data_IF_558276658099
#
_entry.id   IF_558276658099
#
_cell.length_a   1.000
_cell.length_b   1.000
_cell.length_c   1.000
_cell.angle_alpha   90.00
_cell.angle_beta   90.00
_cell.angle_gamma   90.00
#
_symmetry.space_group_name_H-M   'P 1'
#
loop_
_entity.id
_entity.type
_entity.pdbx_description
1 polymer ?
#
# COMPACT_ATOMS: atom_id res chain seq x y z
N UNK A 1 76.10 26.37 -49.48
CA UNK A 1 76.66 25.96 -48.30
C UNK A 1 75.13 24.46 -48.23
N UNK A 2 75.67 23.42 -48.68
CA UNK A 2 74.22 22.88 -48.59
C UNK A 2 74.71 22.06 -47.52
N UNK A 3 73.35 21.85 -46.36
CA UNK A 3 73.65 20.89 -45.11
C UNK A 3 73.79 19.98 -45.52
N UNK A 4 74.80 19.07 -44.44
CA UNK A 4 74.87 18.40 -43.87
C UNK A 4 73.66 17.21 -43.92
N UNK A 5 73.55 15.60 -44.19
CA UNK A 5 72.62 14.58 -44.02
C UNK A 5 73.26 14.31 -42.90
N UNK A 6 73.18 14.02 -41.71
CA UNK A 6 73.58 12.55 -41.08
C UNK A 6 73.45 11.31 -40.89
N UNK A 7 73.81 10.57 -41.75
CA UNK A 7 73.69 9.29 -41.98
C UNK A 7 73.46 8.84 -40.24
N UNK A 8 72.18 8.34 -40.08
CA UNK A 8 71.85 7.71 -38.82
C UNK A 8 71.86 6.16 -39.42
N UNK A 9 72.80 5.25 -39.65
CA UNK A 9 73.28 4.19 -39.54
C UNK A 9 73.12 3.61 -38.30
N UNK A 10 71.55 3.30 -38.41
CA UNK A 10 70.72 2.40 -37.32
C UNK A 10 71.53 1.19 -38.17
N UNK A 11 72.10 0.59 -37.10
CA UNK A 11 72.18 -0.79 -37.64
C UNK A 11 71.49 -1.73 -37.47
N UNK A 12 71.33 -2.14 -38.73
CA UNK A 12 69.96 -3.67 -38.78
C UNK A 12 70.75 -4.09 -38.99
N UNK A 13 71.07 -4.69 -37.79
CA UNK A 13 71.26 -6.40 -37.05
C UNK A 13 70.51 -7.26 -37.92
N UNK A 14 70.78 -7.51 -39.11
CA UNK A 14 69.80 -8.82 -39.89
C UNK A 14 69.98 -9.48 -38.96
N UNK A 15 68.92 -9.90 -38.29
CA UNK A 15 68.64 -11.27 -37.16
C UNK A 15 69.18 -12.62 -38.48
N UNK A 16 70.30 -13.73 -38.02
CA UNK A 16 70.49 -14.79 -38.83
C UNK A 16 69.27 -15.83 -38.59
N UNK A 17 69.12 -16.56 -39.87
CA UNK A 17 67.93 -17.13 -40.29
C UNK A 17 67.73 -18.23 -39.07
N UNK A 18 68.31 -18.65 -37.85
CA UNK A 18 68.19 -19.03 -36.72
C UNK A 18 67.15 -18.40 -35.95
N UNK A 19 68.08 -17.30 -35.40
CA UNK A 19 67.48 -16.31 -34.62
C UNK A 19 65.98 -16.14 -35.16
N UNK A 20 65.46 -15.78 -35.80
CA UNK A 20 64.28 -15.27 -36.70
C UNK A 20 63.24 -16.70 -37.23
N UNK A 21 63.84 -18.09 -36.41
CA UNK A 21 62.85 -18.62 -36.69
C UNK A 21 62.50 -18.82 -34.56
N UNK A 22 63.61 -18.83 -34.08
CA UNK A 22 63.41 -18.82 -32.61
C UNK A 22 62.32 -17.63 -32.35
N UNK A 23 62.71 -16.34 -33.02
CA UNK A 23 61.49 -15.30 -32.46
C UNK A 23 60.03 -15.65 -32.86
N UNK A 24 59.99 -16.17 -33.91
CA UNK A 24 58.95 -16.69 -34.86
C UNK A 24 57.81 -17.89 -33.91
N UNK A 25 58.45 -18.52 -32.84
CA UNK A 25 58.22 -20.17 -32.36
C UNK A 25 57.98 -19.32 -31.10
N UNK A 26 58.46 -18.38 -30.58
CA UNK A 26 57.98 -17.27 -29.30
C UNK A 26 57.10 -17.27 -29.63
N UNK A 27 57.03 -15.99 -30.33
CA UNK A 27 55.58 -14.76 -31.23
C UNK A 27 53.95 -16.11 -31.41
N UNK A 28 54.25 -17.38 -31.85
CA UNK A 28 53.41 -18.28 -31.49
C UNK A 28 53.13 -18.37 -30.40
N UNK A 29 54.20 -18.80 -29.65
CA UNK A 29 54.06 -19.43 -28.29
C UNK A 29 52.77 -18.27 -27.22
N UNK A 30 53.78 -17.42 -27.83
CA UNK A 30 52.73 -16.36 -26.99
C UNK A 30 51.38 -15.95 -27.35
N UNK A 31 51.41 -16.00 -28.72
CA UNK A 31 50.23 -16.35 -29.35
C UNK A 31 48.75 -16.56 -28.93
N UNK A 32 49.56 -18.12 -28.37
CA UNK A 32 48.57 -19.53 -28.14
C UNK A 32 48.07 -19.05 -26.36
N UNK A 33 49.36 -18.17 -26.04
CA UNK A 33 49.21 -18.27 -24.47
C UNK A 33 48.06 -16.94 -24.11
N UNK A 34 48.12 -16.10 -25.14
CA UNK A 34 47.05 -15.13 -24.99
C UNK A 34 45.53 -15.20 -25.48
N UNK A 35 45.83 -16.16 -26.44
CA UNK A 35 44.56 -16.67 -26.83
C UNK A 35 43.58 -18.27 -25.46
N UNK A 36 44.51 -18.46 -25.17
CA UNK A 36 44.00 -19.40 -23.80
C UNK A 36 43.87 -18.75 -22.78
N UNK A 37 44.65 -17.68 -22.41
CA UNK A 37 43.65 -16.86 -21.11
C UNK A 37 42.48 -15.90 -21.71
N UNK A 38 42.21 -15.49 -23.23
CA UNK A 38 41.22 -14.88 -23.42
C UNK A 38 39.62 -15.60 -23.66
N UNK A 39 40.21 -17.01 -23.72
CA UNK A 39 39.18 -18.21 -24.16
C UNK A 39 38.79 -18.75 -22.15
N UNK A 40 39.66 -18.84 -21.33
CA UNK A 40 39.67 -18.92 -19.93
C UNK A 40 38.92 -17.81 -19.64
N UNK A 41 39.02 -16.33 -19.59
CA UNK A 41 38.15 -15.43 -19.01
C UNK A 41 37.14 -15.44 -19.58
N UNK A 42 36.46 -15.70 -20.56
CA UNK A 42 34.99 -15.52 -21.74
C UNK A 42 34.42 -16.95 -20.65
N UNK A 43 35.08 -17.90 -20.20
CA UNK A 43 34.68 -18.82 -19.49
C UNK A 43 34.21 -18.38 -18.08
N UNK A 44 35.33 -17.95 -17.42
CA UNK A 44 34.86 -17.36 -16.20
C UNK A 44 33.60 -16.34 -16.23
N UNK A 45 33.63 -15.28 -17.23
CA UNK A 45 32.64 -14.12 -17.67
C UNK A 45 31.51 -15.13 -17.79
N UNK A 46 31.40 -16.02 -18.26
CA UNK A 46 29.67 -16.79 -18.30
C UNK A 46 29.36 -17.62 -17.70
N UNK A 47 30.52 -18.16 -16.73
CA UNK A 47 30.18 -18.66 -14.80
C UNK A 47 29.54 -17.48 -14.07
N UNK A 48 30.14 -16.89 -14.35
CA UNK A 48 30.05 -15.59 -13.65
C UNK A 48 28.39 -14.62 -13.48
N UNK A 49 28.20 -14.52 -14.88
CA UNK A 49 26.57 -14.03 -15.77
C UNK A 49 25.88 -15.79 -14.94
N UNK A 50 26.32 -16.39 -15.41
CA UNK A 50 24.77 -17.70 -14.82
C UNK A 50 24.77 -17.86 -13.90
N UNK A 51 25.92 -17.86 -12.30
CA UNK A 51 25.75 -17.68 -11.18
C UNK A 51 24.86 -16.06 -10.32
N UNK A 52 25.00 -15.04 -11.10
CA UNK A 52 24.53 -14.31 -11.23
C UNK A 52 23.03 -14.51 -11.27
N UNK A 53 22.50 -14.72 -12.65
CA UNK A 53 21.25 -14.75 -13.07
C UNK A 53 20.62 -16.21 -12.16
N UNK A 54 21.03 -17.29 -11.67
CA UNK A 54 20.45 -18.22 -10.74
C UNK A 54 20.31 -17.57 -9.44
N UNK A 55 21.00 -16.62 -8.75
CA UNK A 55 20.89 -15.47 -7.75
C UNK A 55 19.64 -14.92 -7.47
N UNK A 56 19.82 -14.00 -8.52
CA UNK A 56 18.80 -13.35 -8.79
C UNK A 56 17.09 -14.18 -8.79
N UNK A 57 17.19 -14.90 -9.98
CA UNK A 57 15.89 -16.23 -9.83
C UNK A 57 15.56 -16.47 -8.78
N UNK A 58 16.20 -17.01 -7.58
CA UNK A 58 16.34 -17.68 -6.84
C UNK A 58 15.52 -16.55 -5.55
N UNK A 59 16.04 -15.37 -5.83
CA UNK A 59 15.46 -14.19 -4.91
C UNK A 59 14.14 -13.70 -5.67
N UNK A 60 14.01 -13.71 -6.86
CA UNK A 60 12.45 -13.69 -7.24
C UNK A 60 11.56 -14.54 -6.99
N UNK A 61 11.80 -15.92 -6.82
CA UNK A 61 11.19 -17.02 -6.34
C UNK A 61 10.95 -16.55 -4.75
N UNK A 62 11.77 -16.33 -3.81
CA UNK A 62 11.76 -16.04 -2.60
C UNK A 62 10.49 -14.81 -2.50
N UNK A 63 10.89 -13.21 -3.52
CA UNK A 63 10.32 -12.85 -3.27
C UNK A 63 8.42 -12.85 -3.54
N UNK A 64 8.52 -13.75 -4.82
CA UNK A 64 7.26 -14.16 -5.42
C UNK A 64 6.53 -15.03 -3.57
N UNK A 65 6.78 -16.26 -3.22
CA UNK A 65 6.68 -17.21 -2.23
C UNK A 65 5.86 -16.35 -0.83
N UNK A 66 6.98 -14.71 -1.12
CA UNK A 66 6.49 -14.00 0.35
C UNK A 66 5.56 -13.40 -0.08
N UNK A 67 5.50 -12.70 -1.04
CA UNK A 67 4.27 -11.50 -1.46
C UNK A 67 2.83 -13.05 -1.31
N UNK A 68 3.00 -13.65 -2.04
CA UNK A 68 1.66 -15.08 -2.03
C UNK A 68 1.37 -15.11 -0.22
N UNK A 69 2.57 -15.15 0.76
CA UNK A 69 2.46 -15.72 1.67
C UNK A 69 1.63 -14.53 2.79
N UNK A 70 1.81 -13.05 2.66
CA UNK A 70 1.64 -11.85 2.92
C UNK A 70 -0.07 -11.34 2.39
N UNK A 71 -0.25 -11.76 1.18
CA UNK A 71 -1.44 -11.57 0.55
C UNK A 71 -2.47 -12.85 1.32
N UNK A 72 -1.90 -14.27 1.34
CA UNK A 72 -3.11 -14.90 1.91
C UNK A 72 -3.60 -14.55 3.57
N UNK A 73 -2.26 -13.99 4.74
CA UNK A 73 -2.49 -13.41 5.62
C UNK A 73 -3.68 -12.05 5.45
N UNK A 74 -3.25 -11.23 4.47
CA UNK A 74 -4.00 -10.00 4.64
C UNK A 74 -5.69 -10.89 4.39
N UNK A 75 -5.69 -11.47 3.32
CA UNK A 75 -7.10 -12.03 3.43
C UNK A 75 -7.68 -12.74 4.19
N UNK A 76 -6.93 -13.27 5.31
CA UNK A 76 -7.01 -14.02 6.07
C UNK A 76 -7.48 -13.12 7.78
N UNK A 77 -6.86 -12.33 7.55
CA UNK A 77 -7.42 -10.93 8.63
C UNK A 77 -8.62 -10.41 8.42
N UNK A 78 -9.15 -10.10 6.91
CA UNK A 78 -10.18 -9.48 6.47
C UNK A 78 -11.80 -10.21 6.83
N UNK A 79 -11.18 -11.45 6.63
CA UNK A 79 -12.03 -12.63 6.63
C UNK A 79 -12.41 -12.72 8.18
N UNK A 80 -11.73 -12.56 9.46
CA UNK A 80 -11.99 -12.54 10.48
C UNK A 80 -12.39 -11.10 10.98
N UNK A 81 -11.73 -10.08 10.75
CA UNK A 81 -12.63 -8.61 10.80
C UNK A 81 -14.46 -8.63 10.58
N UNK A 82 -14.17 -9.51 9.20
CA UNK A 82 -15.72 -9.38 8.71
C UNK A 82 -16.58 -10.59 9.81
N UNK A 83 -16.02 -11.52 10.21
CA UNK A 83 -16.89 -12.24 11.36
C UNK A 83 -17.21 -11.46 12.45
N UNK A 84 -15.99 -10.69 12.79
CA UNK A 84 -16.24 -9.66 14.37
C UNK A 84 -17.29 -8.93 13.98
N UNK A 85 -17.22 -8.18 12.82
CA UNK A 85 -18.50 -7.33 11.99
C UNK A 85 -19.83 -7.88 12.78
N UNK A 86 -19.65 -9.01 12.05
CA UNK A 86 -21.20 -9.70 12.21
C UNK A 86 -21.49 -10.39 13.45
N UNK A 87 -20.52 -11.20 13.93
CA UNK A 87 -21.09 -11.21 15.47
C UNK A 87 -21.87 -9.94 16.23
N UNK A 88 -20.77 -8.48 15.95
CA UNK A 88 -21.38 -7.59 16.67
C UNK A 88 -22.60 -6.72 16.45
N UNK A 89 -23.16 -6.71 14.65
CA UNK A 89 -24.34 -6.93 14.69
C UNK A 89 -25.59 -7.53 14.89
N UNK A 90 -24.97 -8.70 15.20
CA UNK A 90 -26.22 -9.90 15.94
C UNK A 90 -25.92 -9.30 17.39
N UNK A 91 -25.29 -8.78 18.13
CA UNK A 91 -24.92 -8.90 19.56
C UNK A 91 -25.66 -7.47 19.44
N UNK A 92 -25.92 -6.58 18.54
CA UNK A 92 -26.81 -4.99 18.39
C UNK A 92 -28.20 -5.08 18.26
N UNK A 93 -28.88 -6.11 17.61
CA UNK A 93 -30.10 -6.08 17.53
C UNK A 93 -30.99 -6.85 18.79
N UNK A 94 -30.44 -6.59 19.95
CA UNK A 94 -31.14 -6.96 21.03
C UNK A 94 -31.69 -5.73 22.05
N UNK A 95 -31.60 -4.13 20.96
CA UNK A 95 -31.62 -3.21 21.45
C UNK A 95 -33.35 -2.50 21.45
N UNK A 96 -33.99 -2.86 20.93
CA UNK A 96 -35.28 -2.04 20.51
C UNK A 96 -36.85 -2.63 20.84
N UNK A 97 -37.15 -2.54 22.25
CA UNK A 97 -38.36 -3.08 22.77
C UNK A 97 -39.52 -1.73 22.60
N UNK A 98 -40.09 -1.98 21.62
CA UNK A 98 -41.35 -1.61 21.45
C UNK A 98 -42.36 -1.89 23.09
N UNK A 99 -42.22 -1.10 23.95
CA UNK A 99 -43.48 -0.93 24.97
C UNK A 99 -44.20 -0.08 24.82
N UNK A 100 -45.72 -0.45 24.50
CA UNK A 100 -46.85 0.11 24.42
C UNK A 100 -47.00 0.60 25.88
N UNK A 101 -47.36 2.04 26.33
CA UNK A 101 -47.67 2.29 27.69
C UNK A 101 -49.27 2.11 27.88
N UNK A 102 -50.25 2.89 28.62
CA UNK A 102 -51.45 2.36 28.93
C UNK A 102 -52.80 3.64 28.63
N UNK A 103 -51.83 4.55 27.52
CA UNK A 103 -52.52 5.60 26.97
C UNK A 103 -52.59 5.38 25.59
N UNK A 104 -51.80 4.28 24.77
CA UNK A 104 -51.70 4.31 23.26
C UNK A 104 -50.38 4.96 23.11
N UNK A 105 -49.77 5.56 23.69
CA UNK A 105 -48.38 6.51 23.21
C UNK A 105 -47.33 5.38 22.89
N UNK A 106 -47.09 5.14 22.00
CA UNK A 106 -45.72 4.08 21.94
C UNK A 106 -43.95 4.84 21.71
N UNK A 107 -44.05 4.39 23.25
CA UNK A 107 -42.66 5.12 23.68
C UNK A 107 -41.50 4.38 22.68
N UNK A 108 -40.74 4.96 21.57
CA UNK A 108 -39.54 4.13 21.47
C UNK A 108 -38.27 4.80 22.09
N UNK A 109 -37.93 3.78 22.78
CA UNK A 109 -36.54 4.41 24.28
C UNK A 109 -35.66 3.83 22.96
N UNK A 110 -34.75 5.23 22.25
CA UNK A 110 -33.41 4.74 21.83
C UNK A 110 -32.54 5.15 22.84
N UNK A 111 -31.25 3.97 22.61
CA UNK A 111 -30.54 4.20 23.72
C UNK A 111 -30.24 5.39 23.54
N UNK A 112 -29.29 6.27 24.60
CA UNK A 112 -28.66 7.98 24.72
C UNK A 112 -27.31 7.84 24.16
N UNK A 113 -26.85 6.70 23.72
CA UNK A 113 -25.54 6.33 23.25
C UNK A 113 -25.46 6.10 21.54
N UNK A 114 -26.69 5.93 21.14
CA UNK A 114 -26.71 5.89 19.59
C UNK A 114 -27.02 7.13 19.09
N UNK A 115 -27.80 7.97 19.40
CA UNK A 115 -28.02 9.13 18.81
C UNK A 115 -27.19 10.49 19.36
N UNK A 116 -26.18 11.26 18.37
CA UNK A 116 -25.44 12.63 18.82
C UNK A 116 -26.27 13.34 19.34
N UNK A 117 -26.00 14.12 20.87
CA UNK A 117 -26.61 15.20 21.40
C UNK A 117 -26.28 16.62 20.22
N UNK A 118 -27.48 17.16 20.53
CA UNK A 118 -26.78 18.51 19.90
C UNK A 118 -26.28 19.52 20.44
N UNK A 119 -24.99 19.78 19.74
CA UNK A 119 -24.00 20.94 20.76
C UNK A 119 -24.65 22.53 20.11
N UNK A 120 -24.66 23.71 20.93
CA UNK A 120 -25.62 24.35 20.47
C UNK A 120 -24.31 25.99 19.98
N UNK A 121 -25.08 25.99 18.46
CA UNK A 121 -23.73 26.86 18.06
C UNK A 121 -23.24 25.80 16.92
N UNK A 122 -23.47 24.41 16.97
CA UNK A 122 -22.93 23.69 16.15
C UNK A 122 -23.37 23.76 14.69
N UNK A 123 -22.82 22.89 13.57
CA UNK A 123 -23.89 22.65 12.15
C UNK A 123 -25.08 21.88 12.14
N UNK A 124 -26.17 22.24 12.12
CA UNK A 124 -27.41 21.74 12.28
C UNK A 124 -27.64 20.85 11.28
N UNK A 125 -26.91 20.72 10.10
CA UNK A 125 -26.86 20.14 8.90
C UNK A 125 -25.85 18.37 9.27
N UNK A 126 -25.14 18.52 9.37
CA UNK A 126 -24.27 17.60 10.36
C UNK A 126 -25.05 16.68 11.51
N UNK A 127 -26.11 17.64 12.61
CA UNK A 127 -26.14 16.92 12.98
C UNK A 127 -27.76 15.64 12.65
N UNK A 128 -28.43 16.54 11.78
CA UNK A 128 -29.21 16.24 11.36
C UNK A 128 -29.08 14.77 10.31
N UNK A 129 -27.99 15.41 9.81
CA UNK A 129 -27.26 13.96 8.89
C UNK A 129 -27.14 12.67 9.76
N UNK A 130 -26.33 13.34 10.77
CA UNK A 130 -25.93 11.72 11.65
C UNK A 130 -26.99 11.31 12.76
N UNK A 131 -28.17 11.89 13.04
CA UNK A 131 -29.45 11.63 13.78
C UNK A 131 -30.43 10.87 12.76
N UNK A 132 -30.45 11.13 11.23
CA UNK A 132 -31.14 10.65 10.32
C UNK A 132 -30.38 8.90 10.42
N UNK A 133 -29.24 8.89 10.10
CA UNK A 133 -28.32 7.63 10.12
C UNK A 133 -28.30 6.56 11.07
N UNK A 134 -28.10 7.43 12.13
CA UNK A 134 -29.19 6.41 13.76
C UNK A 134 -30.19 6.09 13.61
N UNK A 135 -30.91 6.75 13.20
CA UNK A 135 -32.68 6.49 13.06
C UNK A 135 -32.73 4.73 12.46
N UNK A 136 -32.47 5.60 11.22
CA UNK A 136 -32.07 4.19 10.10
C UNK A 136 -31.53 2.76 10.49
N UNK A 137 -30.61 3.17 11.18
CA UNK A 137 -29.26 2.19 11.76
C UNK A 137 -30.36 1.38 12.47
N UNK A 138 -31.23 1.87 13.39
CA UNK A 138 -32.58 1.30 14.63
C UNK A 138 -33.70 1.05 14.18
N UNK A 139 -33.86 0.97 12.85
CA UNK A 139 -35.34 0.41 12.28
C UNK A 139 -36.39 1.70 12.75
N UNK A 140 -36.33 3.04 13.14
CA UNK A 140 -37.60 3.56 13.28
C UNK A 140 -38.02 4.11 12.17
N UNK A 141 -39.79 4.01 12.48
CA UNK A 141 -40.37 4.95 11.49
C UNK A 141 -40.07 5.87 11.70
N UNK A 142 -40.94 6.29 9.94
CA UNK A 142 -40.16 7.87 9.84
C UNK A 142 -40.97 8.89 10.81
N UNK A 143 -42.32 8.12 10.89
CA UNK A 143 -43.63 9.04 11.58
C UNK A 143 -43.07 9.12 13.60
N UNK A 144 -42.48 8.39 13.41
CA UNK A 144 -41.93 8.80 14.71
C UNK A 144 -40.18 9.47 15.50
N UNK A 145 -39.66 9.94 14.12
CA UNK A 145 -38.42 10.91 13.90
C UNK A 145 -38.85 11.83 15.01
N UNK A 146 -39.92 12.58 15.17
CA UNK A 146 -40.05 14.08 15.94
C UNK A 146 -40.33 13.48 17.14
N UNK A 147 -40.82 12.33 17.65
CA UNK A 147 -41.06 12.11 19.03
C UNK A 147 -39.71 11.55 19.61
N UNK A 148 -39.32 11.09 18.60
CA UNK A 148 -37.40 10.44 19.48
C UNK A 148 -36.61 11.76 19.36
N UNK A 149 -36.70 12.84 18.91
CA UNK A 149 -35.82 14.09 18.86
C UNK A 149 -35.93 14.95 20.29
N UNK A 150 -37.14 14.32 20.82
CA UNK A 150 -37.16 15.67 22.31
C UNK A 150 -36.30 15.32 23.57
N UNK A 151 -35.48 13.98 23.26
CA UNK A 151 -35.06 13.80 24.33
C UNK A 151 -33.10 14.03 24.50
N UNK A 152 -32.93 14.67 22.83
CA UNK A 152 -31.35 14.79 22.50
C UNK A 152 -31.12 16.13 21.98
N UNK A 153 -32.29 16.99 21.92
CA UNK A 153 -32.07 18.43 21.91
C UNK A 153 -32.51 19.31 23.72
N UNK A 154 -31.22 19.87 24.00
CA UNK A 154 -31.09 20.24 25.48
C UNK A 154 -32.48 21.09 25.57
N UNK A 155 -33.29 20.82 26.73
CA UNK A 155 -34.51 21.62 26.65
C UNK A 155 -33.64 23.52 26.62
N UNK A 156 -33.97 23.95 24.91
CA UNK A 156 -34.09 25.61 24.80
C UNK A 156 -34.95 25.61 26.08
N UNK A 157 -34.09 26.65 26.71
CA UNK A 157 -34.92 27.35 28.00
C UNK A 157 -36.52 27.71 27.25
N UNK A 158 -37.53 27.29 28.67
CA UNK A 158 -38.62 28.13 28.00
C UNK A 158 -39.33 29.91 27.79
N UNK A 159 -37.77 30.24 28.10
CA UNK A 159 -38.03 31.52 27.02
C UNK A 159 -37.39 31.85 25.86
N UNK A 160 -37.37 30.82 25.17
CA UNK A 160 -37.22 30.86 23.70
C UNK A 160 -38.04 29.98 23.08
N UNK A 161 -39.42 30.64 23.47
CA UNK A 161 -41.36 30.64 22.48
C UNK A 161 -40.54 31.41 22.06
N UNK A 162 -40.74 31.85 20.21
CA UNK A 162 -41.35 32.37 19.67
C UNK A 162 -42.31 33.28 20.02
N UNK A 163 -42.29 34.20 20.30
CA UNK A 163 -43.13 35.23 20.18
C UNK A 163 -43.72 35.41 18.79
N UNK A 164 -44.67 34.06 18.16
CA UNK A 164 -44.93 33.84 16.82
C UNK A 164 -46.45 35.04 17.26
N UNK A 165 -46.27 36.62 16.67
CA UNK A 165 -46.73 37.57 16.21
C UNK A 165 -47.93 37.05 15.74
N UNK A 166 -49.46 37.12 16.73
CA UNK A 166 -50.74 36.96 16.38
C UNK A 166 -50.50 38.33 15.35
N UNK A 167 -51.47 37.95 14.52
CA UNK A 167 -51.94 38.59 13.36
C UNK A 167 -53.52 39.22 13.72
N UNK A 168 -53.88 40.82 13.60
CA UNK A 168 -54.81 41.23 14.15
C UNK A 168 -56.05 40.84 13.17
#
# INVERSE_FOLDING_TARGET
MPPYRPGSSVSEQSLTAEERREEREFQLQMAKLKIEAQQEEKRAEREAKQAQAERTAKQVEAERTLAEKKLLLAHELSLKELEIKARQSESSNNGGSIQTGPAGEKKVRIPKNVVPSFVVGGDIDKWLAAYEVALRAHEVPEGQWGVAMWGYVPPLGRDTLLTLDQPD
#
